data_IF_046755120596
#
_entry.id   IF_046755120596
#
_cell.length_a   1.000
_cell.length_b   1.000
_cell.length_c   1.000
_cell.angle_alpha   90.00
_cell.angle_beta   90.00
_cell.angle_gamma   90.00
#
_symmetry.space_group_name_H-M   'P 1'
#
loop_
_entity.id
_entity.type
_entity.pdbx_description
1 polymer ?
#
# COMPACT_ATOMS: atom_id res chain seq x y z
N UNK A 1 29.67 84.07 9.05
CA UNK A 1 29.49 83.28 7.18
C UNK A 1 29.16 82.43 7.88
N UNK A 2 28.06 81.39 7.46
CA UNK A 2 27.76 79.80 7.54
C UNK A 2 27.55 79.63 5.88
N UNK A 3 28.78 78.69 6.23
CA UNK A 3 29.39 77.71 4.69
C UNK A 3 28.08 76.57 4.80
N UNK A 4 27.59 76.29 3.76
CA UNK A 4 26.68 75.41 3.30
C UNK A 4 27.30 74.41 2.62
N UNK A 5 26.61 72.90 3.26
CA UNK A 5 26.39 71.82 2.34
C UNK A 5 28.31 70.82 2.10
N UNK A 6 28.02 69.94 3.04
CA UNK A 6 28.94 68.42 2.42
C UNK A 6 27.74 67.59 2.72
N UNK A 7 26.68 67.32 1.78
CA UNK A 7 26.49 65.64 1.77
C UNK A 7 27.03 64.82 0.99
N UNK A 8 27.90 64.28 1.56
CA UNK A 8 28.63 63.37 1.07
C UNK A 8 27.86 62.23 1.11
N UNK A 9 27.55 62.17 0.01
CA UNK A 9 27.24 60.80 -0.80
C UNK A 9 26.13 59.33 -0.25
N UNK A 10 24.79 59.68 -0.12
CA UNK A 10 24.77 57.73 -0.14
C UNK A 10 25.31 56.94 -1.20
N UNK A 11 25.57 56.23 -1.07
CA UNK A 11 26.39 55.28 -2.01
C UNK A 11 24.99 54.19 -2.46
N UNK A 12 24.91 54.50 -3.79
CA UNK A 12 23.67 53.29 -4.01
C UNK A 12 23.96 52.45 -3.96
N UNK A 13 23.40 51.25 -3.21
CA UNK A 13 23.80 49.94 -3.02
C UNK A 13 23.49 49.07 -4.16
N UNK A 14 24.56 48.85 -4.90
CA UNK A 14 24.28 48.17 -6.08
C UNK A 14 23.03 47.49 -6.41
N UNK A 15 22.33 47.95 -7.64
CA UNK A 15 21.26 47.16 -8.11
C UNK A 15 21.67 46.03 -8.78
N UNK A 16 21.76 44.98 -7.58
CA UNK A 16 22.47 43.39 -8.15
C UNK A 16 21.31 43.03 -9.54
N UNK A 17 22.24 43.44 -10.39
CA UNK A 17 21.40 42.83 -11.91
C UNK A 17 21.06 41.32 -11.76
N UNK A 18 20.42 40.77 -11.61
CA UNK A 18 20.27 38.97 -11.31
C UNK A 18 20.71 38.43 -12.44
N UNK A 19 20.64 39.13 -13.52
CA UNK A 19 21.99 38.96 -14.66
C UNK A 19 23.23 38.46 -14.63
N UNK A 20 23.99 39.35 -13.88
CA UNK A 20 25.54 39.71 -13.45
C UNK A 20 25.58 38.17 -12.68
N UNK A 21 24.26 38.24 -11.71
CA UNK A 21 24.82 37.65 -10.54
C UNK A 21 24.41 35.67 -11.56
N UNK A 22 23.31 35.71 -12.28
CA UNK A 22 23.33 34.49 -12.95
C UNK A 22 24.79 33.88 -14.49
N UNK A 23 25.51 35.15 -14.60
CA UNK A 23 26.45 35.55 -15.46
C UNK A 23 28.00 34.36 -14.70
N UNK A 24 28.07 35.19 -13.48
CA UNK A 24 29.16 34.75 -12.80
C UNK A 24 28.59 33.70 -11.83
N UNK A 25 27.85 33.39 -11.12
CA UNK A 25 27.37 32.11 -10.07
C UNK A 25 27.01 31.50 -10.94
N UNK A 26 25.93 31.48 -11.41
CA UNK A 26 24.88 30.70 -12.32
C UNK A 26 25.70 29.40 -12.95
N UNK A 27 27.46 29.26 -13.29
CA UNK A 27 27.65 28.29 -13.87
C UNK A 27 28.33 27.36 -12.83
N UNK A 28 28.67 27.88 -11.74
CA UNK A 28 28.80 26.99 -10.24
C UNK A 28 27.68 26.66 -9.87
N UNK A 29 26.61 27.38 -9.52
CA UNK A 29 25.28 27.01 -8.93
C UNK A 29 24.96 25.35 -9.87
N UNK A 30 25.05 25.29 -11.44
CA UNK A 30 24.58 24.77 -12.36
C UNK A 30 25.23 23.44 -12.02
N UNK A 31 26.89 23.26 -11.86
CA UNK A 31 27.71 22.40 -11.72
C UNK A 31 27.00 21.55 -10.10
N UNK A 32 26.73 22.37 -9.55
CA UNK A 32 26.51 21.50 -8.11
C UNK A 32 24.88 21.27 -7.96
N UNK A 33 23.97 22.06 -8.50
CA UNK A 33 22.27 21.61 -9.11
C UNK A 33 22.11 20.54 -9.78
N UNK A 34 22.91 20.37 -11.14
CA UNK A 34 22.53 19.47 -12.12
C UNK A 34 23.17 17.84 -11.60
N UNK A 35 23.97 17.74 -10.88
CA UNK A 35 24.76 15.94 -10.20
C UNK A 35 23.78 16.00 -8.86
N UNK A 36 23.18 17.19 -8.48
CA UNK A 36 22.62 16.39 -7.09
C UNK A 36 21.25 15.90 -7.98
N UNK A 37 20.33 17.07 -8.63
CA UNK A 37 18.90 17.14 -9.06
C UNK A 37 19.03 15.26 -9.71
N UNK A 38 20.08 15.08 -10.53
CA UNK A 38 20.07 13.93 -11.14
C UNK A 38 20.52 12.30 -10.04
N UNK A 39 21.49 12.79 -9.73
CA UNK A 39 21.31 11.60 -8.33
C UNK A 39 20.18 11.59 -7.64
N UNK A 40 19.31 12.67 -7.20
CA UNK A 40 18.17 12.39 -6.85
C UNK A 40 17.29 11.18 -7.58
N UNK A 41 17.56 11.97 -8.83
CA UNK A 41 16.33 11.36 -9.87
C UNK A 41 16.88 10.16 -10.04
N UNK A 42 17.39 9.58 -10.15
CA UNK A 42 18.55 8.43 -10.17
C UNK A 42 18.48 7.01 -8.82
N UNK A 43 18.51 8.04 -7.93
CA UNK A 43 17.65 6.79 -6.64
C UNK A 43 16.08 6.95 -6.65
N UNK A 44 15.64 8.23 -7.14
CA UNK A 44 14.21 7.88 -6.67
C UNK A 44 13.81 6.60 -8.03
N UNK A 45 14.27 7.17 -9.04
CA UNK A 45 13.99 6.17 -10.10
C UNK A 45 14.41 4.42 -10.24
N UNK A 46 15.56 4.57 -9.91
CA UNK A 46 16.14 3.05 -10.33
C UNK A 46 16.20 2.74 -8.59
N UNK A 47 16.89 3.00 -7.77
CA UNK A 47 17.78 2.46 -5.98
C UNK A 47 16.29 2.57 -5.58
N UNK A 48 15.65 2.74 -5.07
CA UNK A 48 13.86 2.36 -4.48
C UNK A 48 13.69 1.63 -5.04
N UNK A 49 12.88 1.26 -5.97
CA UNK A 49 12.47 0.41 -6.47
C UNK A 49 13.51 -0.94 -7.12
N UNK A 50 14.39 -1.04 -7.13
CA UNK A 50 15.66 -2.39 -7.67
C UNK A 50 15.29 -2.70 -5.59
N UNK A 51 15.84 -2.25 -4.71
CA UNK A 51 15.37 -2.10 -3.29
C UNK A 51 14.34 -3.23 -3.01
N UNK A 52 13.22 -2.13 -3.19
CA UNK A 52 11.92 -2.94 -3.10
C UNK A 52 11.73 -4.09 -3.91
N UNK A 53 11.98 -4.41 -4.98
CA UNK A 53 11.75 -5.62 -5.82
C UNK A 53 12.74 -6.61 -5.12
N UNK A 54 13.72 -6.63 -4.58
CA UNK A 54 14.82 -7.03 -3.90
C UNK A 54 14.49 -8.05 -2.72
N UNK A 55 13.54 -7.00 -1.62
CA UNK A 55 12.98 -7.16 -0.72
C UNK A 55 11.66 -8.04 -0.96
N UNK A 56 10.86 -7.60 -1.88
CA UNK A 56 9.52 -8.16 -2.32
C UNK A 56 9.86 -9.78 -2.80
N UNK A 57 11.22 -10.18 -3.42
CA UNK A 57 11.58 -11.33 -4.15
C UNK A 57 11.74 -12.06 -2.63
N UNK A 58 12.85 -12.04 -1.64
CA UNK A 58 13.28 -12.38 -1.12
C UNK A 58 12.40 -13.23 -0.35
N UNK A 59 11.20 -12.07 0.36
CA UNK A 59 10.06 -11.76 1.52
C UNK A 59 9.16 -13.32 0.40
N UNK A 60 8.53 -12.85 -0.77
CA UNK A 60 8.22 -14.17 -1.35
C UNK A 60 8.56 -15.57 -1.60
N UNK A 61 9.97 -16.05 -1.26
CA UNK A 61 10.45 -16.61 -1.70
C UNK A 61 10.39 -17.03 -0.20
N UNK A 62 10.43 -17.08 1.37
CA UNK A 62 10.98 -16.83 2.51
C UNK A 62 9.39 -17.56 2.55
N UNK A 63 8.23 -16.88 2.22
CA UNK A 63 6.57 -16.80 2.47
C UNK A 63 5.97 -17.76 1.95
N UNK A 64 6.53 -18.55 0.22
CA UNK A 64 6.16 -18.91 -0.46
C UNK A 64 4.85 -19.81 -0.09
N UNK A 65 4.95 -20.45 1.01
CA UNK A 65 3.75 -21.70 1.31
C UNK A 65 2.34 -20.61 1.97
N UNK A 66 3.07 -19.36 2.53
CA UNK A 66 1.89 -18.04 2.93
C UNK A 66 1.21 -18.08 1.81
N UNK A 67 1.97 -17.61 0.89
CA UNK A 67 1.11 -17.07 -0.49
C UNK A 67 0.45 -17.89 -1.53
N UNK A 68 0.94 -19.29 -1.32
CA UNK A 68 -0.01 -20.15 -1.77
C UNK A 68 -1.11 -20.47 -1.12
N UNK A 69 -1.04 -20.46 0.11
CA UNK A 69 -1.98 -21.14 0.62
C UNK A 69 -3.20 -19.74 0.70
N UNK A 70 -2.67 -18.57 0.53
CA UNK A 70 -3.59 -17.03 0.20
C UNK A 70 -4.06 -17.22 -1.35
N UNK A 71 -3.42 -17.93 -2.42
CA UNK A 71 -3.99 -18.42 -3.55
C UNK A 71 -4.87 -19.70 -3.72
N UNK A 72 -5.05 -19.99 -2.71
CA UNK A 72 -5.77 -21.34 -2.95
C UNK A 72 -7.33 -20.86 -2.32
N UNK A 73 -7.19 -19.89 -0.87
CA UNK A 73 -7.95 -19.72 -0.09
C UNK A 73 -8.78 -18.48 -1.22
N UNK A 74 -8.24 -17.54 -1.58
CA UNK A 74 -9.13 -16.68 -2.49
C UNK A 74 -9.61 -17.51 -3.46
N UNK A 75 -9.23 -18.73 -4.28
CA UNK A 75 -9.55 -19.74 -4.91
C UNK A 75 -10.97 -20.38 -4.65
N UNK A 76 -10.39 -20.82 -3.16
CA UNK A 76 -11.98 -21.37 -2.63
C UNK A 76 -12.69 -20.88 -2.18
N UNK A 77 -12.55 -19.08 -1.52
CA UNK A 77 -13.73 -18.80 -1.77
C UNK A 77 -14.48 -17.76 -2.54
N UNK A 78 -13.74 -17.71 -3.84
CA UNK A 78 -14.63 -17.60 -4.87
C UNK A 78 -15.25 -18.31 -5.28
N UNK A 79 -15.16 -19.61 -5.49
CA UNK A 79 -15.66 -20.79 -5.61
C UNK A 79 -16.94 -21.08 -4.80
N UNK A 80 -17.00 -20.99 -3.69
CA UNK A 80 -17.78 -21.03 -2.25
C UNK A 80 -19.07 -20.12 -2.75
N UNK A 81 -18.67 -18.91 -2.76
CA UNK A 81 -19.62 -17.86 -3.00
C UNK A 81 -20.88 -17.95 -3.92
N UNK A 82 -20.92 -18.29 -4.86
CA UNK A 82 -22.07 -18.66 -5.59
C UNK A 82 -22.96 -19.76 -4.91
N UNK A 83 -22.26 -21.09 -4.06
CA UNK A 83 -22.85 -21.85 -3.68
C UNK A 83 -23.63 -21.26 -2.40
N UNK A 84 -23.36 -20.54 -1.89
CA UNK A 84 -24.28 -19.84 -1.03
C UNK A 84 -25.50 -19.57 -1.26
N UNK A 85 -26.50 -19.69 0.11
CA UNK A 85 -27.77 -19.45 -0.41
C UNK A 85 -27.99 -18.13 -0.38
N UNK A 86 -28.80 -17.54 -1.22
CA UNK A 86 -29.34 -16.62 -1.35
C UNK A 86 -29.81 -15.31 0.12
N UNK A 87 -29.33 -14.10 0.29
CA UNK A 87 -29.35 -13.35 1.80
C UNK A 87 -31.11 -13.41 2.17
N UNK A 88 -31.31 -14.33 2.68
CA UNK A 88 -32.68 -14.40 3.11
C UNK A 88 -33.54 -12.68 3.66
N UNK A 89 -32.64 -11.75 3.45
CA UNK A 89 -33.55 -10.63 3.52
C UNK A 89 -33.45 -9.31 3.35
N UNK A 90 -32.59 -9.68 1.52
CA UNK A 90 -32.42 -8.75 0.64
C UNK A 90 -32.44 -9.58 -0.76
N UNK A 91 -32.55 -10.74 -0.87
CA UNK A 91 -32.10 -11.86 -2.07
C UNK A 91 -30.95 -11.82 -2.40
N UNK A 92 -30.03 -10.65 -2.10
CA UNK A 92 -28.87 -10.42 -2.73
C UNK A 92 -28.04 -11.39 -2.30
N UNK A 93 -27.57 -11.92 -3.70
CA UNK A 93 -26.24 -13.24 -3.07
C UNK A 93 -25.01 -12.58 -3.16
N UNK A 94 -24.68 -10.80 -2.60
CA UNK A 94 -23.20 -10.88 -2.33
C UNK A 94 -22.79 -10.82 -1.24
N UNK A 95 -21.60 -11.51 -0.62
CA UNK A 95 -21.50 -12.26 0.36
C UNK A 95 -19.57 -11.98 0.61
N UNK A 96 -19.78 -11.26 1.86
CA UNK A 96 -18.25 -11.38 2.22
C UNK A 96 -17.77 -12.01 4.13
N UNK A 97 -16.36 -12.69 3.65
CA UNK A 97 -15.77 -13.09 4.99
C UNK A 97 -15.78 -12.40 5.92
N UNK A 98 -16.63 -12.78 7.17
CA UNK A 98 -16.60 -11.62 7.70
C UNK A 98 -16.06 -12.25 9.27
N UNK A 99 -15.80 -13.16 9.52
CA UNK A 99 -15.31 -14.07 10.74
C UNK A 99 -15.09 -15.67 10.99
N UNK A 100 -14.26 -16.29 11.28
CA UNK A 100 -13.91 -17.93 11.62
C UNK A 100 -14.10 -18.19 12.96
N UNK A 101 -14.57 -19.82 12.94
CA UNK A 101 -14.46 -20.47 13.99
C UNK A 101 -13.86 -21.74 13.41
N UNK A 102 -13.45 -22.55 14.39
CA UNK A 102 -12.35 -23.94 14.35
C UNK A 102 -13.50 -25.03 13.21
N UNK A 103 -15.01 -24.89 13.30
CA UNK A 103 -15.38 -25.26 11.86
C UNK A 103 -16.86 -24.50 11.42
N UNK A 104 -16.58 -23.24 11.69
CA UNK A 104 -17.21 -22.52 11.01
C UNK A 104 -16.74 -20.98 10.03
N UNK A 105 -17.82 -20.59 9.16
CA UNK A 105 -17.34 -19.27 8.57
C UNK A 105 -18.66 -18.56 8.36
N UNK A 106 -18.26 -17.48 9.41
CA UNK A 106 -19.34 -16.10 9.32
C UNK A 106 -19.19 -15.77 7.70
N UNK A 107 -19.87 -15.33 7.19
CA UNK A 107 -20.47 -14.75 6.00
C UNK A 107 -21.19 -13.11 6.37
N UNK A 108 -20.89 -11.98 5.77
CA UNK A 108 -21.77 -10.83 6.25
C UNK A 108 -22.42 -10.60 4.62
N UNK A 109 -23.75 -10.55 4.40
CA UNK A 109 -24.10 -9.75 3.39
C UNK A 109 -23.79 -8.60 3.42
N UNK A 110 -23.50 -8.04 1.69
CA UNK A 110 -23.09 -6.39 1.44
C UNK A 110 -24.27 -5.70 1.77
N UNK A 111 -25.50 -5.86 1.45
CA UNK A 111 -26.72 -5.26 1.01
C UNK A 111 -27.14 -4.75 2.45
N UNK A 112 -27.73 -6.35 3.52
CA UNK A 112 -28.22 -5.68 4.74
C UNK A 112 -27.65 -5.93 5.95
N UNK A 113 -26.66 -6.42 5.55
CA UNK A 113 -25.21 -6.50 6.70
C UNK A 113 -25.98 -7.46 7.73
N UNK A 114 -26.62 -8.45 7.57
CA UNK A 114 -27.38 -9.72 8.27
C UNK A 114 -26.01 -10.71 8.14
N UNK A 115 -25.87 -11.65 9.35
CA UNK A 115 -24.52 -12.84 9.18
C UNK A 115 -25.18 -14.07 8.90
N UNK A 116 -24.67 -14.86 8.12
CA UNK A 116 -24.57 -15.81 7.68
C UNK A 116 -23.53 -17.34 8.21
N UNK A 117 -23.86 -18.71 9.28
CA UNK A 117 -22.96 -19.07 9.48
C UNK A 117 -22.58 -20.40 8.76
N UNK A 118 -21.47 -20.95 7.72
CA UNK A 118 -21.56 -21.44 7.15
C UNK A 118 -20.77 -23.21 7.35
N UNK A 119 -20.94 -24.03 8.02
CA UNK A 119 -20.42 -25.19 8.27
C UNK A 119 -19.47 -25.87 7.47
N UNK A 120 -18.76 -26.99 8.05
CA UNK A 120 -17.77 -27.84 7.35
C UNK A 120 -18.52 -28.93 6.46
N UNK A 121 -20.15 -29.01 7.37
CA UNK A 121 -20.55 -30.38 6.63
C UNK A 121 -21.62 -29.68 6.13
N UNK A 122 -21.50 -28.76 5.49
CA UNK A 122 -22.67 -27.75 4.77
C UNK A 122 -21.77 -28.46 3.45
N UNK A 123 -20.53 -27.31 3.05
CA UNK A 123 -19.50 -27.25 2.19
C UNK A 123 -17.88 -28.05 2.36
N UNK A 124 -17.66 -28.79 1.50
CA UNK A 124 -16.26 -29.03 1.91
C UNK A 124 -15.15 -28.06 1.98
N UNK A 125 -15.36 -27.21 1.10
CA UNK A 125 -14.89 -25.57 0.86
C UNK A 125 -14.45 -25.33 2.04
N UNK A 126 -15.64 -25.15 2.88
CA UNK A 126 -15.56 -24.45 4.26
C UNK A 126 -14.24 -25.23 4.67
N UNK A 127 -14.05 -26.06 5.01
CA UNK A 127 -12.68 -27.21 5.55
C UNK A 127 -11.55 -26.62 4.72
N UNK A 128 -11.14 -26.50 3.65
CA UNK A 128 -9.91 -26.00 2.60
C UNK A 128 -10.01 -24.29 3.12
N UNK A 129 -10.83 -23.46 3.54
CA UNK A 129 -10.63 -22.59 3.67
C UNK A 129 -10.46 -22.05 4.87
N UNK A 130 -10.69 -22.74 5.88
CA UNK A 130 -9.94 -23.13 7.49
C UNK A 130 -8.79 -23.11 7.35
N UNK A 131 -8.23 -24.55 6.77
CA UNK A 131 -7.27 -25.01 6.52
C UNK A 131 -6.10 -23.96 6.18
N UNK A 132 -6.36 -22.96 4.98
CA UNK A 132 -5.48 -22.03 4.57
C UNK A 132 -5.60 -20.60 4.82
N UNK A 133 -6.49 -20.54 6.32
CA UNK A 133 -6.09 -19.17 6.72
C UNK A 133 -4.96 -18.78 7.38
N UNK A 134 -4.78 -19.17 8.21
CA UNK A 134 -2.68 -19.29 8.67
C UNK A 134 -2.16 -18.67 7.72
N UNK A 135 -2.07 -19.28 6.06
CA UNK A 135 -1.09 -18.28 5.11
C UNK A 135 -1.71 -16.91 5.07
N UNK A 136 -3.09 -16.17 5.41
CA UNK A 136 -3.80 -15.36 5.32
C UNK A 136 -3.36 -14.39 6.50
N UNK A 137 -2.86 -15.10 7.46
CA UNK A 137 -2.59 -14.03 8.52
C UNK A 137 -0.86 -14.00 8.79
N UNK A 138 -0.77 -14.89 8.04
CA UNK A 138 1.08 -14.25 7.75
C UNK A 138 1.50 -13.11 6.86
N UNK A 139 0.46 -13.02 5.67
CA UNK A 139 0.29 -11.85 4.81
C UNK A 139 -0.17 -10.72 5.44
N UNK A 140 -1.15 -10.54 6.60
CA UNK A 140 -1.46 -9.60 7.36
C UNK A 140 -0.81 -8.63 8.05
N UNK A 141 0.13 -9.81 9.14
CA UNK A 141 1.28 -9.26 9.60
C UNK A 141 2.42 -8.61 8.81
N UNK A 142 2.54 -9.22 7.54
CA UNK A 142 3.41 -7.93 6.95
C UNK A 142 3.05 -6.99 6.19
N UNK A 143 1.30 -7.25 5.90
CA UNK A 143 0.45 -5.63 5.40
C UNK A 143 0.77 -4.48 6.81
N UNK A 144 0.24 -5.20 8.30
CA UNK A 144 0.52 -4.05 9.16
C UNK A 144 2.08 -3.44 9.32
N UNK A 145 2.79 -3.92 8.84
CA UNK A 145 3.97 -3.38 9.24
C UNK A 145 4.58 -2.56 8.32
N UNK A 146 4.30 -2.72 6.70
CA UNK A 146 4.42 -2.09 5.51
C UNK A 146 3.33 -2.22 4.85
N UNK A 147 2.35 -1.53 4.68
CA UNK A 147 1.29 -1.47 3.89
C UNK A 147 1.53 -0.59 2.54
N UNK A 148 2.07 0.37 2.43
CA UNK A 148 2.67 1.55 1.35
C UNK A 148 3.96 0.67 0.72
N UNK A 149 4.67 -0.34 1.10
CA UNK A 149 5.61 -0.88 0.52
C UNK A 149 5.48 -1.34 -0.90
N UNK A 150 6.37 -1.42 -2.07
CA UNK A 150 5.87 -2.42 -3.07
C UNK A 150 5.54 -3.72 -2.58
N UNK A 151 6.17 -4.41 -1.75
CA UNK A 151 5.55 -5.72 -1.38
C UNK A 151 4.00 -5.39 -0.58
N UNK A 152 3.79 -4.49 0.29
CA UNK A 152 2.54 -4.13 0.72
C UNK A 152 1.16 -4.00 -0.77
N UNK A 153 1.25 -3.88 -1.26
CA UNK A 153 0.85 -3.57 -2.33
C UNK A 153 0.84 -4.50 -3.11
N UNK A 154 1.46 -5.21 -3.20
CA UNK A 154 1.73 -6.38 -4.20
C UNK A 154 0.43 -7.47 -3.09
N UNK A 155 0.63 -7.63 -2.11
CA UNK A 155 0.57 -8.40 -1.10
C UNK A 155 -1.74 -7.78 -0.97
N UNK A 156 -1.77 -6.48 -0.67
CA UNK A 156 -3.17 -5.84 -0.97
C UNK A 156 -4.14 -6.17 -2.12
N UNK A 157 -3.00 -6.38 -3.39
CA UNK A 157 -3.73 -6.99 -4.67
C UNK A 157 -3.99 -8.70 -4.81
N UNK A 158 -3.44 -9.22 -4.03
CA UNK A 158 -3.55 -10.80 -3.39
C UNK A 158 -4.92 -10.87 -2.81
N UNK A 159 -5.12 -9.60 -1.70
CA UNK A 159 -6.15 -10.20 -0.92
C UNK A 159 -7.70 -9.74 -1.21
N UNK A 160 -8.11 -9.74 -2.79
CA UNK A 160 -9.34 -9.17 -3.20
C UNK A 160 -10.03 -10.22 -2.20
N UNK A 161 -10.43 -11.60 -2.34
CA UNK A 161 -11.35 -12.03 -1.87
C UNK A 161 -11.51 -12.30 -0.55
N UNK A 162 -10.62 -11.67 0.43
CA UNK A 162 -10.75 -11.54 1.79
C UNK A 162 -10.59 -9.96 2.17
N UNK A 163 -10.65 -8.71 1.39
CA UNK A 163 -9.79 -7.40 1.33
C UNK A 163 -10.65 -6.99 2.69
N UNK A 164 -12.28 -7.42 2.71
CA UNK A 164 -12.75 -7.02 4.31
C UNK A 164 -12.78 -7.36 5.42
N UNK A 165 -12.18 -8.79 5.32
CA UNK A 165 -11.89 -9.54 6.62
C UNK A 165 -10.51 -9.05 6.96
N UNK A 166 -9.29 -8.83 5.63
CA UNK A 166 -7.85 -8.31 6.25
C UNK A 166 -8.32 -6.85 6.82
N UNK A 167 -8.99 -5.79 6.51
CA UNK A 167 -9.30 -4.48 6.58
C UNK A 167 -9.88 -4.49 8.46
N UNK A 168 -10.13 -5.37 8.91
CA UNK A 168 -10.76 -5.51 9.80
C UNK A 168 -9.54 -5.96 10.58
N UNK A 169 -9.43 -6.93 10.54
CA UNK A 169 -8.02 -7.64 11.49
C UNK A 169 -7.00 -6.76 11.52
N UNK A 170 -7.01 -5.89 10.58
CA UNK A 170 -5.41 -5.08 10.49
C UNK A 170 -6.23 -3.67 11.67
N UNK A 171 -7.25 -3.16 12.07
CA UNK A 171 -7.89 -2.41 12.45
C UNK A 171 -8.29 -2.63 14.12
N UNK A 172 -7.95 -3.87 14.48
CA UNK A 172 -7.60 -4.33 15.81
C UNK A 172 -6.36 -4.15 16.34
#
# INVERSE_FOLDING_TARGET
>A
MWSPKSYAQYQPIPSLHIRDFLVEAGPEILLFVIPSVAIALFYVSLFIPWNQNRQLRRWLLQNRRAVRQLLILNFTLKRLRPKLPGCSSCTAGRFELWDHDRNLLVFRCMNCRRNITVSVFQFQEVRQILNNLPGLFIVLRQLSYKPFDALGRHLQALCVETEVFARRYLRR
#
